data_IF_606323502250
#
_entry.id   IF_606323502250
#
_cell.length_a   1.000
_cell.length_b   1.000
_cell.length_c   1.000
_cell.angle_alpha   90.00
_cell.angle_beta   90.00
_cell.angle_gamma   90.00
#
_symmetry.space_group_name_H-M   'P 1'
#
loop_
_entity.id
_entity.type
_entity.pdbx_description
1 polymer ?
#
# COMPACT_ATOMS: atom_id res chain seq x y z
N UNK A 1 9.29 -7.97 -6.35
CA UNK A 1 8.20 -8.01 -7.51
C UNK A 1 7.83 -6.12 -7.63
N UNK A 2 7.33 -6.27 -8.54
CA UNK A 2 7.22 -4.60 -9.27
C UNK A 2 5.71 -4.57 -9.35
N UNK A 3 5.39 -3.14 -10.20
CA UNK A 3 3.76 -3.04 -10.15
C UNK A 3 3.25 -3.69 -11.50
N UNK A 4 1.88 -4.19 -11.11
CA UNK A 4 1.30 -5.11 -12.21
C UNK A 4 0.92 -3.75 -13.47
N UNK A 5 2.14 -4.02 -14.22
CA UNK A 5 1.72 -2.38 -15.47
C UNK A 5 0.98 -3.02 -16.22
N UNK A 6 0.49 -4.52 -17.15
CA UNK A 6 -0.39 -4.43 -17.86
C UNK A 6 -2.07 -4.65 -16.91
N UNK A 7 -1.92 -5.16 -15.96
CA UNK A 7 -3.41 -4.64 -15.04
C UNK A 7 -3.59 -3.06 -14.74
N UNK A 8 -2.11 -2.51 -14.46
CA UNK A 8 -3.00 -0.96 -14.99
C UNK A 8 -3.60 -0.37 -15.96
N UNK A 9 -2.43 -0.90 -16.94
CA UNK A 9 -3.35 -0.51 -18.84
C UNK A 9 -4.53 -1.15 -19.03
N UNK A 10 -5.18 -2.07 -18.31
CA UNK A 10 -6.43 -2.43 -18.66
C UNK A 10 -7.29 -1.63 -17.69
N UNK A 11 -7.06 -1.70 -16.40
CA UNK A 11 -7.45 -0.58 -15.54
C UNK A 11 -8.18 0.98 -15.97
N UNK A 12 -7.38 1.11 -17.37
CA UNK A 12 -7.20 2.78 -17.28
C UNK A 12 -6.57 3.24 -16.74
N UNK A 13 -5.88 3.34 -16.13
CA UNK A 13 -5.58 4.64 -15.27
C UNK A 13 -4.58 5.82 -15.57
N UNK A 14 -5.53 6.32 -15.24
CA UNK A 14 -5.34 7.61 -15.74
C UNK A 14 -5.01 8.80 -14.95
N UNK A 15 -3.57 9.73 -14.72
CA UNK A 15 -3.10 10.66 -14.22
C UNK A 15 -4.09 11.86 -13.40
N UNK A 16 -4.99 11.75 -14.29
CA UNK A 16 -5.77 13.23 -14.37
C UNK A 16 -7.23 12.83 -13.90
N UNK A 17 -7.34 11.34 -13.38
CA UNK A 17 -8.93 11.07 -12.16
C UNK A 17 -8.27 10.29 -11.49
N UNK A 18 -9.22 10.42 -10.11
CA UNK A 18 -8.99 9.86 -9.41
C UNK A 18 -8.90 8.67 -9.60
N UNK A 19 -7.84 7.33 -9.20
CA UNK A 19 -7.68 5.62 -9.44
C UNK A 19 -8.96 5.11 -9.53
N UNK A 20 -10.05 4.14 -10.48
CA UNK A 20 -10.65 2.90 -9.67
C UNK A 20 -10.67 2.19 -8.55
N UNK A 21 -11.21 1.75 -7.93
CA UNK A 21 -11.15 1.07 -6.92
C UNK A 21 -10.91 -0.46 -7.82
N UNK A 22 -9.99 -1.31 -6.85
CA UNK A 22 -9.29 -2.77 -7.80
C UNK A 22 -9.51 -3.74 -6.85
N UNK A 23 -9.96 -3.61 -5.33
CA UNK A 23 -10.43 -4.31 -4.53
C UNK A 23 -10.82 -3.97 -3.28
N UNK A 24 -10.65 -4.84 -1.83
CA UNK A 24 -11.36 -4.82 -1.23
C UNK A 24 -10.06 -5.49 0.13
N UNK A 25 -9.94 -4.67 0.60
CA UNK A 25 -8.70 -5.30 1.91
C UNK A 25 -9.53 -6.09 2.93
N UNK A 26 -9.25 -7.14 3.64
CA UNK A 26 -9.48 -7.98 4.62
C UNK A 26 -10.49 -7.12 5.68
N UNK A 27 -10.16 -5.69 5.86
CA UNK A 27 -10.42 -5.24 7.32
C UNK A 27 -11.57 -4.38 6.53
N UNK A 28 -12.04 -4.84 5.48
CA UNK A 28 -13.19 -4.18 4.52
C UNK A 28 -13.39 -2.42 3.96
N UNK A 29 -11.84 -2.42 4.03
CA UNK A 29 -11.55 -0.91 3.22
C UNK A 29 -11.14 -0.78 1.89
N UNK A 30 -11.89 0.10 0.91
CA UNK A 30 -11.39 -0.33 -0.89
C UNK A 30 -9.54 -0.29 -0.72
N UNK A 31 -9.55 -0.49 -1.79
CA UNK A 31 -8.16 -0.68 -2.67
C UNK A 31 -8.21 -0.28 -3.43
N UNK A 32 -7.46 1.35 -4.04
CA UNK A 32 -7.45 1.77 -5.25
C UNK A 32 -6.25 1.92 -5.48
N UNK A 33 -5.90 2.03 -7.12
CA UNK A 33 -4.55 2.06 -7.71
C UNK A 33 -3.41 3.26 -7.40
N UNK A 34 -3.19 4.06 -8.50
CA UNK A 34 -1.90 4.57 -8.15
C UNK A 34 -2.36 6.41 -7.30
N UNK A 35 -3.86 7.03 -7.73
CA UNK A 35 -3.78 8.30 -7.62
C UNK A 35 -5.89 8.44 -7.03
N UNK A 36 -4.82 9.26 -6.43
CA UNK A 36 -5.95 9.96 -5.24
C UNK A 36 -6.36 11.65 -4.89
N UNK A 37 -6.78 12.32 -4.45
CA UNK A 37 -6.80 13.57 -4.30
C UNK A 37 -5.90 13.98 -3.50
N UNK A 38 -5.28 15.07 -4.27
CA UNK A 38 -4.31 16.09 -2.92
C UNK A 38 -4.51 16.30 -1.93
N UNK A 39 -6.00 17.11 -1.88
CA UNK A 39 -6.38 17.22 -0.41
C UNK A 39 -7.50 15.93 0.16
N UNK A 40 -6.94 15.62 0.66
CA UNK A 40 -7.87 14.06 1.23
C UNK A 40 -9.49 14.40 1.80
N UNK A 41 -9.75 15.61 1.72
CA UNK A 41 -11.03 16.12 2.70
C UNK A 41 -11.70 16.73 1.36
N UNK A 42 -10.65 17.11 -0.10
CA UNK A 42 -11.71 17.65 -0.88
C UNK A 42 -11.79 17.07 -1.93
N UNK A 43 -13.30 16.73 -2.38
CA UNK A 43 -13.24 15.87 -3.87
C UNK A 43 -12.99 17.03 -5.44
N UNK A 44 -12.81 18.27 -5.17
CA UNK A 44 -12.49 18.98 -6.34
C UNK A 44 -10.78 19.43 -6.71
N UNK A 45 -9.95 18.91 -5.03
CA UNK A 45 -8.68 18.94 -5.52
C UNK A 45 -7.97 18.41 -6.51
N UNK A 46 -6.52 18.35 -7.17
CA UNK A 46 -5.83 17.93 -7.74
C UNK A 46 -6.49 16.54 -7.79
N UNK A 47 -5.75 15.48 -9.04
CA UNK A 47 -5.76 14.22 -8.35
C UNK A 47 -4.22 14.24 -8.69
N UNK A 48 -3.48 13.39 -7.80
CA UNK A 48 -2.03 13.10 -7.49
C UNK A 48 -1.80 11.81 -7.51
N UNK A 49 -0.71 11.44 -7.70
CA UNK A 49 0.32 9.89 -7.43
C UNK A 49 0.49 10.07 -5.63
N UNK A 50 -0.59 8.46 -5.40
CA UNK A 50 -0.05 8.22 -3.92
C UNK A 50 0.71 7.87 -3.95
N UNK A 51 2.19 8.13 -3.21
CA UNK A 51 3.32 7.71 -2.30
C UNK A 51 3.41 7.29 -1.38
N UNK A 52 4.24 5.82 -1.29
CA UNK A 52 4.46 5.73 0.06
C UNK A 52 5.61 6.51 0.95
N UNK A 53 5.44 6.08 2.33
CA UNK A 53 6.62 6.60 2.95
C UNK A 53 7.47 5.98 3.19
N UNK A 54 8.08 4.90 2.94
CA UNK A 54 9.06 3.69 2.51
C UNK A 54 10.14 4.53 1.66
N UNK A 55 11.11 4.29 2.26
CA UNK A 55 12.68 4.81 2.19
C UNK A 55 13.49 3.73 2.02
N UNK A 56 14.33 3.80 1.17
CA UNK A 56 15.63 3.04 1.02
C UNK A 56 16.39 3.26 1.99
N UNK A 57 16.82 2.22 2.63
CA UNK A 57 18.31 2.67 3.66
C UNK A 57 18.96 3.32 2.93
N UNK A 58 20.24 3.78 3.55
CA UNK A 58 21.23 4.03 2.67
C UNK A 58 22.57 3.04 3.75
N UNK A 59 23.51 3.27 2.93
CA UNK A 59 24.70 2.09 3.38
C UNK A 59 24.87 0.75 2.88
N UNK A 60 25.77 0.16 3.73
CA UNK A 60 25.52 -1.60 3.59
C UNK A 60 24.96 -2.62 4.78
N UNK A 61 24.44 -3.34 3.88
CA UNK A 61 23.67 -4.39 4.93
C UNK A 61 24.82 -5.29 5.89
N UNK A 62 24.72 -5.58 7.09
CA UNK A 62 25.60 -6.34 7.76
C UNK A 62 25.74 -7.70 7.10
N UNK A 63 26.79 -8.49 6.74
CA UNK A 63 27.50 -9.49 7.15
C UNK A 63 27.37 -10.71 8.06
N UNK A 64 27.11 -10.16 9.18
CA UNK A 64 26.93 -11.26 10.38
C UNK A 64 25.87 -12.26 10.21
N UNK A 65 25.81 -13.01 11.07
CA UNK A 65 24.29 -14.09 11.03
C UNK A 65 23.64 -14.38 9.86
N UNK A 66 24.12 -14.93 8.73
CA UNK A 66 23.97 -15.73 7.30
C UNK A 66 22.97 -14.13 5.97
N UNK A 67 23.38 -13.14 6.83
CA UNK A 67 22.75 -11.78 6.37
C UNK A 67 23.57 -11.68 4.82
N UNK A 68 23.04 -11.17 3.92
CA UNK A 68 23.84 -11.12 2.52
C UNK A 68 24.60 -10.10 1.82
N UNK A 69 24.85 -9.19 3.15
CA UNK A 69 25.66 -8.37 2.95
C UNK A 69 25.24 -7.37 1.78
N UNK A 70 26.36 -6.35 1.39
CA UNK A 70 26.23 -5.77 -0.03
C UNK A 70 25.33 -4.43 0.39
N UNK A 71 24.96 -3.35 -0.43
CA UNK A 71 24.34 -2.36 -0.39
C UNK A 71 23.05 -2.13 -0.03
N UNK A 72 22.52 -2.04 0.31
CA UNK A 72 20.91 -1.64 0.71
C UNK A 72 20.80 -1.11 -0.75
N UNK A 73 19.70 -1.56 -1.42
CA UNK A 73 19.68 -1.70 -3.11
C UNK A 73 18.37 -2.02 -3.74
N UNK A 74 17.56 -2.38 -2.32
CA UNK A 74 15.86 -2.58 -2.79
C UNK A 74 15.51 -4.11 -2.76
N UNK A 75 16.75 -4.74 -3.00
CA UNK A 75 16.79 -6.47 -3.48
C UNK A 75 15.59 -6.97 -2.63
N UNK A 76 15.40 -6.26 -1.20
CA UNK A 76 15.01 -6.78 0.44
C UNK A 76 14.07 -6.39 0.50
N UNK A 77 13.27 -6.55 1.20
CA UNK A 77 12.12 -5.97 2.09
C UNK A 77 12.66 -4.94 3.08
N UNK A 78 13.69 -5.62 3.61
CA UNK A 78 14.58 -5.24 5.20
C UNK A 78 15.30 -4.22 4.71
N UNK A 79 15.74 -3.89 3.32
CA UNK A 79 16.26 -2.31 2.90
C UNK A 79 15.56 -1.26 3.30
N UNK A 80 14.09 -1.09 3.00
CA UNK A 80 13.02 -0.33 3.26
C UNK A 80 13.19 -0.06 4.88
N UNK A 81 12.97 1.41 4.70
CA UNK A 81 12.30 1.99 6.13
C UNK A 81 11.36 2.99 5.89
N UNK A 82 10.35 2.64 7.02
CA UNK A 82 9.03 3.77 7.08
C UNK A 82 9.49 5.03 7.75
N UNK A 83 9.23 5.92 7.13
CA UNK A 83 9.76 7.15 7.60
C UNK A 83 8.21 8.15 7.42
N UNK A 84 7.81 8.05 8.43
CA UNK A 84 6.32 9.03 8.63
C UNK A 84 6.49 10.39 7.70
N UNK A 85 5.69 10.87 7.12
CA UNK A 85 5.36 12.16 6.00
C UNK A 85 6.58 12.14 4.64
N UNK A 86 7.30 10.98 4.65
CA UNK A 86 7.77 11.00 3.38
C UNK A 86 7.16 10.87 1.80
N UNK A 87 5.89 10.13 2.45
CA UNK A 87 4.36 10.03 0.78
C UNK A 87 3.64 10.58 1.32
N UNK A 88 2.73 10.71 1.11
CA UNK A 88 1.20 10.76 1.16
C UNK A 88 0.56 9.35 2.36
N UNK A 89 1.19 8.67 2.14
CA UNK A 89 0.72 7.25 2.44
C UNK A 89 1.15 6.79 3.88
N UNK A 90 0.43 6.27 4.73
CA UNK A 90 0.75 5.73 5.77
C UNK A 90 1.85 4.04 6.35
N UNK A 91 1.95 3.43 7.26
CA UNK A 91 2.69 2.63 7.13
C UNK A 91 1.88 0.92 6.40
N UNK A 92 0.42 1.13 6.15
CA UNK A 92 -0.20 -0.13 5.42
C UNK A 92 -0.29 0.59 3.75
N UNK A 93 0.36 2.03 3.17
CA UNK A 93 0.11 2.03 2.25
C UNK A 93 -1.48 2.70 2.28
N UNK A 94 -2.08 3.12 3.31
CA UNK A 94 -3.26 4.40 3.26
C UNK A 94 -3.14 5.23 3.79
N UNK A 95 -4.42 5.62 3.61
CA UNK A 95 -5.16 7.12 4.38
C UNK A 95 -6.35 7.23 4.78
N UNK A 96 -6.93 8.62 5.59
CA UNK A 96 -8.38 8.45 5.03
C UNK A 96 -8.62 9.61 4.18
N UNK A 97 -9.02 9.40 3.39
CA UNK A 97 -9.82 10.14 2.40
C UNK A 97 -11.02 10.07 2.01
N UNK A 98 -11.65 11.01 1.20
CA UNK A 98 -12.59 11.09 0.22
C UNK A 98 -11.94 10.31 -1.07
N UNK A 99 -13.04 9.70 -1.81
CA UNK A 99 -12.95 8.94 -3.21
C UNK A 99 -14.20 9.26 -3.88
N UNK A 100 -14.60 9.12 -4.70
CA UNK A 100 -15.49 9.12 -6.17
C UNK A 100 -17.18 8.32 -5.67
N UNK A 101 -16.58 6.92 -4.48
CA UNK A 101 -17.42 6.47 -4.15
C UNK A 101 -17.44 6.62 -2.75
N UNK A 102 -16.91 6.98 -1.71
CA UNK A 102 -17.24 7.42 -0.83
C UNK A 102 -16.61 8.70 -0.27
N UNK A 103 -17.96 9.77 -0.54
CA UNK A 103 -17.29 11.14 -0.95
C UNK A 103 -17.95 11.68 0.77
N UNK A 104 -18.22 11.26 1.94
CA UNK A 104 -18.06 11.72 3.16
C UNK A 104 -16.69 10.91 4.10
N UNK A 105 -15.90 10.12 3.05
CA UNK A 105 -14.62 9.83 3.42
C UNK A 105 -14.74 8.25 4.06
N UNK A 106 -13.26 7.83 3.70
CA UNK A 106 -13.42 6.22 4.45
C UNK A 106 -11.86 6.44 4.53
N UNK A 107 -11.40 5.35 4.94
CA UNK A 107 -9.93 4.97 4.91
C UNK A 107 -9.47 3.98 3.76
N UNK A 108 -8.54 4.29 3.11
CA UNK A 108 -8.31 3.57 1.15
C UNK A 108 -7.18 3.31 1.35
N UNK A 109 -6.85 2.10 0.90
CA UNK A 109 -5.46 1.79 1.12
C UNK A 109 -5.20 2.29 -0.87
N UNK A 110 -3.58 2.23 -1.31
CA UNK A 110 -3.49 2.45 -2.77
C UNK A 110 -1.94 1.35 -2.96
N UNK A 111 -2.40 1.23 -4.14
CA UNK A 111 -0.97 0.80 -4.84
C UNK A 111 -0.06 1.98 -5.06
N UNK A 112 0.94 1.14 -4.76
CA UNK A 112 2.39 2.57 -5.32
C UNK A 112 3.02 1.86 -6.22
N UNK A 113 4.08 3.22 -7.24
CA UNK A 113 5.09 2.93 -7.88
C UNK A 113 6.07 2.47 -7.27
N UNK A 114 6.58 2.39 -5.70
CA UNK A 114 7.55 1.98 -5.27
C UNK A 114 6.97 0.97 -4.21
N UNK A 115 8.25 0.39 -3.29
CA UNK A 115 7.87 0.06 -2.28
C UNK A 115 7.35 0.85 -1.28
N UNK A 116 6.04 -0.43 -0.79
CA UNK A 116 5.60 -1.47 -0.61
C UNK A 116 4.16 -1.58 -2.07
N UNK A 117 4.80 -2.40 -3.08
CA UNK A 117 3.73 -2.20 -4.25
C UNK A 117 2.23 -2.07 -4.01
N UNK A 118 2.15 -3.26 -3.06
CA UNK A 118 0.49 -3.78 -2.12
C UNK A 118 0.56 -3.30 -0.77
N UNK A 119 -0.45 -3.20 -0.32
CA UNK A 119 -0.43 -2.69 1.22
C UNK A 119 -0.49 -4.30 2.13
N UNK A 120 0.79 -3.89 2.59
CA UNK A 120 1.48 -5.28 3.47
C UNK A 120 0.64 -5.11 4.98
N UNK A 121 0.38 -4.33 5.64
CA UNK A 121 -0.73 -4.62 7.04
C UNK A 121 -2.67 -3.83 6.34
N UNK A 122 -2.94 -4.46 7.50
CA UNK A 122 -4.71 -3.88 7.70
C UNK A 122 -4.42 -3.12 8.78
N UNK A 123 -5.21 -2.07 8.86
CA UNK A 123 -5.69 -0.66 9.53
C UNK A 123 -6.80 -0.79 10.40
N UNK A 124 -7.83 -1.90 10.51
CA UNK A 124 -8.89 -2.14 10.82
C UNK A 124 -8.74 -3.53 11.57
N UNK A 125 -9.78 -4.17 12.00
CA UNK A 125 -9.49 -5.61 12.53
C UNK A 125 -10.14 -6.34 11.46
N UNK A 126 -9.08 -7.10 11.40
CA UNK A 126 -10.12 -8.31 9.98
C UNK A 126 -10.83 -9.02 10.19
N UNK A 127 -12.05 -9.07 9.73
CA UNK A 127 -12.94 -10.14 9.84
C UNK A 127 -12.57 -11.13 10.14
N UNK A 128 -13.18 -11.80 11.44
CA UNK A 128 -12.90 -13.14 11.80
C UNK A 128 -13.34 -14.63 10.14
N UNK A 129 -13.64 -13.84 9.82
CA UNK A 129 -14.58 -14.73 8.84
C UNK A 129 -13.44 -15.02 7.14
N UNK A 130 -12.54 -13.60 7.48
CA UNK A 130 -11.24 -13.70 6.45
C UNK A 130 -10.11 -14.31 6.98
N UNK A 131 -10.07 -14.93 8.29
CA UNK A 131 -8.83 -15.59 8.61
C UNK A 131 -9.32 -16.80 9.17
N UNK A 132 -8.39 -17.55 7.76
CA UNK A 132 -8.65 -19.22 8.23
C UNK A 132 -8.23 -19.39 9.45
N UNK A 133 -8.97 -19.93 10.57
CA UNK A 133 -8.92 -21.02 11.72
C UNK A 133 -7.49 -21.85 11.06
N UNK A 134 -6.27 -22.01 11.86
CA UNK A 134 -4.83 -22.96 11.92
C UNK A 134 -5.39 -23.95 10.78
N UNK A 135 -4.95 -24.66 10.35
CA UNK A 135 -5.34 -26.12 9.81
C UNK A 135 -4.53 -27.17 10.76
N UNK A 136 -5.67 -27.28 12.12
CA UNK A 136 -4.61 -28.18 13.11
C UNK A 136 -4.77 -28.28 14.45
N UNK A 137 -5.54 -28.22 15.26
CA UNK A 137 -5.86 -29.78 15.74
C UNK A 137 -6.93 -30.31 16.31
N UNK A 138 -7.59 -31.38 15.31
CA UNK A 138 -8.29 -32.09 15.76
C UNK A 138 -7.45 -32.95 16.87
N UNK A 139 -7.75 -32.97 18.27
CA UNK A 139 -7.12 -33.63 19.61
C UNK A 139 -8.01 -33.70 20.67
N UNK A 140 -8.43 -34.78 20.41
CA UNK A 140 -9.27 -35.72 21.39
C UNK A 140 -10.67 -35.06 22.03
#
# INVERSE_FOLDING_TARGET
HGLPTLLMANLKVQADHHSPQVGWAADGFPIYALYGFSDPNNPKSEVVEMTTSYQLKPGKRPTANGQPGGRYDGTFTADYTYTAGAGSLDECNGTWTVTPDHPEGTYAYFLTRHYPFVPRCVKGQIDPTMVTPPIGTTGR
#
